data_IF_662910424901
#
_entry.id   IF_662910424901
#
_cell.length_a   1.000
_cell.length_b   1.000
_cell.length_c   1.000
_cell.angle_alpha   90.00
_cell.angle_beta   90.00
_cell.angle_gamma   90.00
#
_symmetry.space_group_name_H-M   'P 1'
#
loop_
_entity.id
_entity.type
_entity.pdbx_description
1 polymer ?
#
# COMPACT_ATOMS: atom_id res chain seq x y z
N UNK A 1 -28.20 -17.90 21.53
CA UNK A 1 -26.45 -18.39 21.05
C UNK A 1 -26.03 -17.35 20.15
N UNK A 2 -25.11 -16.23 21.05
CA UNK A 2 -24.44 -15.12 20.23
C UNK A 2 -23.62 -15.66 19.31
N UNK A 3 -23.54 -15.80 17.74
CA UNK A 3 -22.53 -16.69 17.08
C UNK A 3 -21.25 -14.99 17.23
N UNK A 4 -20.12 -15.20 17.86
CA UNK A 4 -19.40 -13.75 17.21
C UNK A 4 -19.12 -13.49 16.24
N UNK A 5 -18.76 -12.15 15.42
CA UNK A 5 -18.67 -11.45 14.40
C UNK A 5 -17.38 -11.91 13.85
N UNK A 6 -16.61 -12.63 14.60
CA UNK A 6 -15.15 -12.94 14.11
C UNK A 6 -15.37 -14.44 13.17
N UNK A 7 -16.31 -15.15 12.79
CA UNK A 7 -16.52 -16.23 11.58
C UNK A 7 -17.46 -15.42 10.65
N UNK A 8 -18.19 -14.00 10.73
CA UNK A 8 -18.21 -13.70 8.72
C UNK A 8 -17.25 -13.55 8.43
N UNK A 9 -15.83 -13.20 8.64
CA UNK A 9 -14.57 -13.10 8.36
C UNK A 9 -13.83 -14.41 7.49
N UNK A 10 -13.77 -15.40 7.86
CA UNK A 10 -13.23 -16.20 7.69
C UNK A 10 -13.64 -16.57 6.27
N UNK A 11 -14.91 -16.50 5.64
CA UNK A 11 -15.21 -16.82 4.47
C UNK A 11 -14.52 -16.03 2.88
N UNK A 12 -14.67 -15.19 2.77
CA UNK A 12 -13.96 -14.46 2.06
C UNK A 12 -12.65 -13.92 2.12
N UNK A 13 -11.95 -14.29 1.27
CA UNK A 13 -10.59 -14.14 0.93
C UNK A 13 -10.21 -12.47 0.55
N UNK A 14 -10.51 -11.43 1.49
CA UNK A 14 -9.99 -10.15 1.62
C UNK A 14 -9.09 -10.44 2.91
N UNK A 15 -8.09 -10.13 2.19
CA UNK A 15 -6.51 -10.22 3.06
C UNK A 15 -6.11 -8.66 3.30
N UNK A 16 -6.70 -8.28 4.79
CA UNK A 16 -6.13 -6.95 5.24
C UNK A 16 -4.63 -7.11 5.02
N UNK A 17 -4.37 -5.80 4.93
CA UNK A 17 -2.70 -5.39 4.92
C UNK A 17 -2.48 -5.72 6.24
N UNK A 18 -1.74 -6.62 6.97
CA UNK A 18 -0.96 -6.16 8.71
C UNK A 18 -0.13 -5.15 8.54
N UNK A 19 0.09 -4.51 9.77
CA UNK A 19 0.93 -3.44 10.00
C UNK A 19 2.14 -3.71 9.39
N UNK A 20 2.90 -5.38 9.90
CA UNK A 20 4.42 -5.22 9.39
C UNK A 20 4.67 -5.26 7.44
N UNK A 21 3.34 -5.94 6.83
CA UNK A 21 3.14 -5.78 5.49
C UNK A 21 3.39 -3.90 4.99
N UNK A 22 2.38 -3.41 5.68
CA UNK A 22 2.95 -2.19 5.29
C UNK A 22 4.13 -1.20 5.61
N UNK A 23 4.52 -1.49 7.33
CA UNK A 23 5.72 -1.24 7.21
C UNK A 23 7.22 -1.61 6.30
N UNK A 24 7.03 -2.88 5.76
CA UNK A 24 7.54 -3.37 4.88
C UNK A 24 7.62 -2.20 3.62
N UNK A 25 6.65 -2.45 3.17
CA UNK A 25 6.09 -1.69 2.00
C UNK A 25 7.11 -0.14 1.55
N UNK A 26 6.46 0.66 2.99
CA UNK A 26 7.42 2.08 3.17
C UNK A 26 8.58 1.90 3.25
N UNK A 27 9.41 1.41 3.57
CA UNK A 27 10.82 1.11 3.00
C UNK A 27 11.02 1.38 1.48
N UNK A 28 10.53 0.91 0.74
CA UNK A 28 10.16 1.14 -0.73
C UNK A 28 9.84 2.72 -1.25
N UNK A 29 9.36 3.42 0.01
CA UNK A 29 8.73 4.49 -0.70
C UNK A 29 9.64 5.58 -1.62
N UNK A 30 9.24 6.40 -2.10
CA UNK A 30 10.12 6.74 -2.94
C UNK A 30 10.74 8.07 -2.94
N UNK A 31 10.00 8.87 -1.88
CA UNK A 31 10.56 10.00 -1.26
C UNK A 31 10.72 9.63 0.58
N UNK A 32 12.25 9.88 0.58
CA UNK A 32 12.89 10.01 1.57
C UNK A 32 12.37 10.53 2.22
N UNK A 33 11.86 12.04 2.54
CA UNK A 33 11.38 12.87 3.02
C UNK A 33 9.98 12.56 3.65
N UNK A 34 9.22 12.01 3.23
CA UNK A 34 8.05 11.15 3.34
C UNK A 34 8.09 10.35 4.77
N UNK A 35 7.53 10.96 5.72
CA UNK A 35 8.20 10.01 7.38
C UNK A 35 6.30 9.32 6.95
N UNK A 36 6.43 7.88 6.13
CA UNK A 36 5.98 7.20 6.16
C UNK A 36 5.18 6.20 7.22
N UNK A 37 6.52 5.52 8.11
CA UNK A 37 6.62 4.63 9.06
C UNK A 37 5.52 5.80 10.38
N UNK A 38 6.05 7.04 10.58
CA UNK A 38 5.69 7.70 11.53
C UNK A 38 4.10 8.25 11.42
N UNK A 39 3.58 8.32 10.45
CA UNK A 39 2.52 8.43 9.44
C UNK A 39 1.34 6.86 9.98
N UNK A 40 1.94 5.93 9.55
CA UNK A 40 1.77 4.47 9.67
C UNK A 40 1.09 4.18 11.23
N UNK A 41 1.91 4.55 12.23
CA UNK A 41 2.04 4.12 13.34
C UNK A 41 0.98 5.14 13.73
N UNK A 42 1.33 6.51 13.85
CA UNK A 42 -0.26 6.84 13.92
C UNK A 42 -1.80 6.98 13.80
N UNK A 43 -1.80 6.45 12.86
CA UNK A 43 -2.50 5.84 12.18
C UNK A 43 -3.22 4.40 12.91
N UNK A 44 -2.46 3.76 13.06
CA UNK A 44 -2.64 2.64 13.63
C UNK A 44 -3.52 3.15 15.42
N UNK A 45 -2.08 3.98 16.27
CA UNK A 45 -2.48 3.95 17.47
C UNK A 45 -3.82 4.86 17.63
N UNK A 46 -4.48 5.99 16.77
CA UNK A 46 -5.70 6.57 16.53
C UNK A 46 -6.93 5.04 16.61
N UNK A 47 -6.81 4.37 15.79
CA UNK A 47 -8.05 3.27 15.48
C UNK A 47 -7.61 2.22 17.12
N UNK A 48 -6.61 2.24 17.72
CA UNK A 48 -6.50 1.07 18.43
C UNK A 48 -7.57 0.81 19.11
N UNK A 49 -8.69 1.85 19.97
CA UNK A 49 -9.63 1.70 20.61
C UNK A 49 -11.29 1.65 19.97
N UNK A 50 -11.15 1.14 18.48
CA UNK A 50 -12.31 1.36 17.90
C UNK A 50 -13.03 0.26 18.30
N UNK A 51 -14.46 0.10 18.71
CA UNK A 51 -15.46 -0.95 18.92
C UNK A 51 -16.47 -0.99 17.92
N UNK A 52 -16.49 0.18 17.16
CA UNK A 52 -17.80 -0.19 16.18
C UNK A 52 -17.34 -0.68 15.05
N UNK A 53 -18.39 -1.95 14.81
CA UNK A 53 -18.14 -2.17 13.48
C UNK A 53 -17.58 -1.46 12.39
N UNK A 54 -18.76 -0.68 11.76
CA UNK A 54 -18.50 0.40 10.81
C UNK A 54 -16.93 0.61 10.55
N UNK A 55 -16.59 1.45 11.96
CA UNK A 55 -15.47 2.62 12.10
C UNK A 55 -14.23 1.65 11.59
N UNK A 56 -14.57 0.24 12.17
CA UNK A 56 -13.35 -0.88 12.05
C UNK A 56 -13.49 -0.95 10.25
N UNK A 57 -14.00 -1.50 9.79
CA UNK A 57 -14.21 -1.40 8.43
C UNK A 57 -13.69 -0.66 7.18
N UNK A 58 -14.49 0.86 7.60
CA UNK A 58 -13.77 2.24 7.01
C UNK A 58 -11.59 2.43 7.56
N UNK A 59 -11.48 2.14 8.81
CA UNK A 59 -10.26 1.79 8.79
C UNK A 59 -9.56 0.74 8.11
N UNK A 60 -9.61 -0.31 8.02
CA UNK A 60 -9.48 -1.89 7.09
C UNK A 60 -9.47 -1.02 5.58
N UNK A 61 -10.68 -0.48 4.97
CA UNK A 61 -10.80 -0.25 3.46
C UNK A 61 -9.40 1.24 3.60
N UNK A 62 -9.51 2.22 4.44
CA UNK A 62 -7.74 3.15 4.43
C UNK A 62 -6.86 2.15 4.11
N UNK A 63 -6.41 1.25 5.18
CA UNK A 63 -5.42 0.34 5.20
C UNK A 63 -5.04 -0.33 3.50
N UNK A 64 -6.10 -0.60 2.99
CA UNK A 64 -5.89 -1.28 2.07
C UNK A 64 -5.50 -0.32 0.82
N UNK A 65 -6.36 1.09 0.90
CA UNK A 65 -6.25 1.78 -0.04
C UNK A 65 -4.43 2.45 0.42
N UNK A 66 -3.97 2.73 1.37
CA UNK A 66 -2.76 3.18 1.52
C UNK A 66 -1.42 2.43 0.90
N UNK A 67 -1.98 0.70 1.10
CA UNK A 67 -1.36 0.02 0.29
C UNK A 67 -1.16 -0.36 -0.95
N UNK A 68 -2.68 0.09 -1.42
CA UNK A 68 -2.25 0.08 -3.33
C UNK A 68 -1.63 1.36 -3.60
N UNK A 69 -1.98 2.39 -3.34
CA UNK A 69 -1.11 3.77 -3.36
C UNK A 69 0.12 3.45 -3.59
N UNK A 70 0.94 2.92 -2.16
CA UNK A 70 2.36 2.69 -2.00
C UNK A 70 2.76 2.06 -2.96
N UNK A 71 2.20 0.96 -3.13
CA UNK A 71 2.48 0.07 -4.56
C UNK A 71 2.60 0.48 -5.68
N UNK A 72 1.55 1.59 -6.36
CA UNK A 72 1.26 2.30 -7.84
C UNK A 72 3.03 3.46 -7.61
N UNK A 73 2.79 3.58 -6.42
CA UNK A 73 4.37 4.81 -6.46
C UNK A 73 5.55 4.27 -6.47
N UNK A 74 5.55 2.76 -5.84
CA UNK A 74 7.33 1.90 -6.07
C UNK A 74 7.32 2.15 -7.51
N UNK A 75 5.83 1.66 -8.11
CA UNK A 75 5.95 1.14 -9.65
C UNK A 75 6.25 2.26 -10.42
N UNK A 76 5.48 3.26 -10.42
CA UNK A 76 5.64 4.22 -11.30
C UNK A 76 7.44 4.97 -10.76
N UNK A 77 7.54 5.11 -9.93
CA UNK A 77 9.51 5.35 -9.70
C UNK A 77 10.32 4.83 -10.65
N UNK A 78 9.84 3.48 -10.32
CA UNK A 78 10.78 2.50 -10.62
C UNK A 78 10.75 2.56 -12.76
N UNK A 79 9.45 2.97 -12.53
CA UNK A 79 9.00 2.65 -14.76
C UNK A 79 9.78 4.24 -14.91
N UNK A 80 9.38 5.34 -13.59
CA UNK A 80 10.62 6.81 -14.59
C UNK A 80 11.72 6.35 -14.14
N UNK A 81 12.49 5.72 -13.82
CA UNK A 81 14.02 5.51 -13.47
C UNK A 81 14.44 4.66 -15.41
N UNK A 82 13.54 3.43 -15.07
CA UNK A 82 13.72 2.45 -16.63
C UNK A 82 13.64 3.42 -17.43
N UNK A 83 12.77 4.27 -17.63
CA UNK A 83 12.48 5.33 -18.80
C UNK A 83 13.76 6.25 -19.35
N UNK A 84 13.93 6.62 -18.18
CA UNK A 84 15.67 7.37 -18.31
C UNK A 84 16.60 6.59 -18.73
N UNK A 85 16.67 4.89 -18.08
CA UNK A 85 18.03 4.81 -18.37
C UNK A 85 18.21 3.98 -19.96
N UNK A 86 17.11 4.06 -20.29
CA UNK A 86 16.44 3.41 -21.56
C UNK A 86 16.01 4.28 -22.39
N UNK A 87 16.61 4.68 -23.78
CA UNK A 87 16.29 5.49 -24.55
C UNK A 87 15.04 5.04 -25.55
N UNK A 88 13.78 5.25 -25.60
CA UNK A 88 13.10 4.25 -27.03
C UNK A 88 13.67 3.65 -28.25
N UNK A 89 13.38 2.20 -27.81
CA UNK A 89 14.00 1.33 -28.71
C UNK A 89 13.30 1.70 -30.19
N UNK A 90 12.94 2.73 -30.57
CA UNK A 90 12.40 3.49 -31.89
C UNK A 90 14.00 4.32 -31.87
N UNK A 91 14.09 4.89 -30.96
CA UNK A 91 15.76 5.53 -31.56
C UNK A 91 17.02 5.13 -31.60
N UNK A 92 16.80 3.78 -31.44
CA UNK A 92 18.03 2.63 -31.71
C UNK A 92 18.00 2.20 -32.74
N UNK A 93 16.65 2.05 -33.24
CA UNK A 93 16.27 1.23 -34.76
C UNK A 93 16.65 2.10 -35.28
N UNK A 94 16.64 3.48 -35.74
CA UNK A 94 17.09 4.68 -36.45
C UNK A 94 18.44 4.97 -36.47
N UNK A 95 19.38 4.67 -35.19
CA UNK A 95 20.68 5.10 -35.59
C UNK A 95 21.69 4.14 -36.12
N UNK A 96 20.88 3.07 -36.47
CA UNK A 96 21.79 2.05 -37.47
C UNK A 96 21.46 1.95 -39.28
N UNK A 97 20.12 3.19 -39.39
CA UNK A 97 20.14 3.64 -40.72
C UNK A 97 20.57 4.26 -41.43
#
# INVERSE_FOLDING_TARGET
MMIPVTLYYESWGRKVPSYDELHRLGRDYPNPSYDFHVKLRRMYERNRNLTNPEDIERALQLAEFIRNETIALIKLSKYRHLRRAYPPIEDILNQDK
#
